data_IF_180152048097
#
_entry.id   IF_180152048097
#
_cell.length_a   1.000
_cell.length_b   1.000
_cell.length_c   1.000
_cell.angle_alpha   90.00
_cell.angle_beta   90.00
_cell.angle_gamma   90.00
#
_symmetry.space_group_name_H-M   'P 1'
#
loop_
_entity.id
_entity.type
_entity.pdbx_description
1 polymer ?
#
# COMPACT_ATOMS: atom_id res chain seq x y z
N UNK A 1 3.91 5.45 -12.66
CA UNK A 1 4.29 6.52 -11.29
C UNK A 1 2.90 7.71 -11.80
N UNK A 2 3.05 8.10 -10.64
CA UNK A 2 1.76 8.76 -10.57
C UNK A 2 1.89 10.17 -10.46
N UNK A 3 2.30 11.03 -11.62
CA UNK A 3 2.75 12.48 -11.47
C UNK A 3 2.79 13.17 -10.23
N UNK A 4 3.91 13.68 -9.14
CA UNK A 4 3.68 14.32 -8.32
C UNK A 4 3.95 13.33 -7.15
N UNK A 5 4.12 11.94 -7.48
CA UNK A 5 4.43 11.10 -6.37
C UNK A 5 5.32 9.98 -6.41
N UNK A 6 5.97 10.27 -7.65
CA UNK A 6 7.37 9.62 -8.46
C UNK A 6 8.65 10.17 -8.30
N UNK A 7 9.07 11.44 -7.52
CA UNK A 7 10.48 11.12 -7.49
C UNK A 7 10.64 11.38 -5.98
N UNK A 8 10.54 10.98 -5.42
CA UNK A 8 10.87 10.27 -3.91
C UNK A 8 11.45 8.59 -4.39
N UNK A 9 11.16 8.22 -5.20
CA UNK A 9 11.67 6.61 -5.51
C UNK A 9 13.14 6.98 -6.29
N UNK A 10 13.01 8.48 -6.62
CA UNK A 10 14.41 8.55 -8.00
C UNK A 10 15.96 9.50 -7.19
N UNK A 11 15.27 10.73 -6.18
CA UNK A 11 15.92 11.15 -5.65
C UNK A 11 17.35 10.85 -5.19
N UNK A 12 18.62 11.13 -5.90
CA UNK A 12 19.39 10.67 -5.54
C UNK A 12 19.85 11.08 -4.30
N UNK A 13 19.23 12.30 -3.80
CA UNK A 13 19.80 12.67 -2.62
C UNK A 13 19.17 12.31 -1.02
N UNK A 14 18.17 11.22 -1.39
CA UNK A 14 17.14 10.35 -0.33
C UNK A 14 17.44 8.75 -0.56
N UNK A 15 18.25 8.70 -1.52
CA UNK A 15 18.92 7.10 -1.19
C UNK A 15 19.27 6.63 0.68
N UNK A 16 19.64 7.19 1.15
CA UNK A 16 20.40 7.12 2.35
C UNK A 16 18.73 6.72 3.51
N UNK A 17 17.79 7.51 2.93
CA UNK A 17 17.08 7.44 3.74
C UNK A 17 15.92 6.62 4.17
N UNK A 18 15.48 5.93 5.34
CA UNK A 18 14.52 5.06 5.68
C UNK A 18 13.49 5.13 4.98
N UNK A 19 13.22 3.52 4.32
CA UNK A 19 11.83 3.94 3.23
C UNK A 19 10.89 2.61 4.25
N UNK A 20 9.85 3.17 4.01
CA UNK A 20 8.69 2.36 4.24
C UNK A 20 7.63 2.21 3.50
N UNK A 21 7.53 0.73 2.84
CA UNK A 21 6.58 0.39 2.23
C UNK A 21 5.40 -0.61 2.44
N UNK A 22 4.38 0.18 2.13
CA UNK A 22 2.78 -0.18 2.24
C UNK A 22 2.24 -0.71 1.29
N UNK A 23 2.50 -2.43 1.02
CA UNK A 23 1.52 -2.64 -0.10
C UNK A 23 0.07 -3.01 0.50
N UNK A 24 -0.46 -2.55 -0.30
CA UNK A 24 -2.39 -2.87 -0.04
C UNK A 24 -2.53 -3.89 -0.86
N UNK A 25 -2.91 -4.67 -0.02
CA UNK A 25 -3.05 -6.43 -0.99
C UNK A 25 -4.57 -6.60 -1.30
N UNK A 26 -4.16 -7.40 -2.34
CA UNK A 26 -5.62 -7.92 -3.15
C UNK A 26 -5.00 -9.12 -3.66
N UNK A 27 -5.80 -10.00 -3.87
CA UNK A 27 -5.99 -11.54 -4.58
C UNK A 27 -5.58 -11.33 -5.95
N UNK A 28 -4.78 -12.56 -6.25
CA UNK A 28 -3.96 -12.48 -7.33
C UNK A 28 -3.29 -11.33 -8.46
N UNK A 29 -2.36 -10.94 -7.44
CA UNK A 29 -1.38 -9.68 -7.52
C UNK A 29 -0.15 -9.95 -7.18
N UNK A 30 0.46 -11.34 -7.12
CA UNK A 30 1.71 -11.63 -6.85
C UNK A 30 2.90 -10.83 -7.50
N UNK A 31 2.38 -11.31 -8.96
CA UNK A 31 3.27 -10.64 -10.06
C UNK A 31 3.78 -9.48 -9.80
N UNK A 32 2.53 -8.64 -9.86
CA UNK A 32 2.97 -7.02 -9.82
C UNK A 32 3.06 -6.82 -8.53
N UNK A 33 3.02 -7.83 -7.21
CA UNK A 33 4.00 -6.72 -6.01
C UNK A 33 5.57 -7.56 -6.41
N UNK A 34 5.60 -8.89 -6.94
CA UNK A 34 7.03 -9.13 -7.08
C UNK A 34 7.83 -8.11 -8.21
N UNK A 35 7.37 -7.55 -9.07
CA UNK A 35 7.76 -6.40 -10.15
C UNK A 35 7.58 -4.73 -9.39
N UNK A 36 7.60 -4.47 -8.48
CA UNK A 36 7.23 -3.35 -7.70
C UNK A 36 8.33 -3.64 -6.85
N UNK A 37 8.60 -4.52 -6.19
CA UNK A 37 9.62 -5.41 -5.28
C UNK A 37 10.88 -5.28 -6.16
N UNK A 38 10.91 -5.86 -6.83
CA UNK A 38 12.39 -5.41 -7.59
C UNK A 38 12.92 -4.33 -8.24
N UNK A 39 11.49 -3.24 -8.90
CA UNK A 39 11.73 -2.13 -9.55
C UNK A 39 11.94 -0.95 -8.25
N UNK A 40 11.57 -1.41 -7.37
CA UNK A 40 11.20 0.13 -6.37
C UNK A 40 11.85 -0.21 -4.64
N UNK A 41 11.60 -1.08 -4.41
CA UNK A 41 11.43 -1.40 -3.07
C UNK A 41 12.98 -2.28 -2.73
N UNK A 42 13.86 -1.50 -1.96
CA UNK A 42 15.09 -2.28 -1.82
C UNK A 42 15.35 -2.55 -0.63
N UNK A 43 16.07 -3.82 -0.34
CA UNK A 43 15.89 -4.96 0.38
C UNK A 43 15.84 -4.23 1.99
N UNK A 44 16.48 -3.05 2.17
CA UNK A 44 16.64 -2.91 3.57
C UNK A 44 15.68 -2.35 4.23
N UNK A 45 14.42 -2.21 3.26
CA UNK A 45 12.91 -1.36 3.60
C UNK A 45 12.03 -2.23 4.26
N UNK A 46 11.66 -1.40 5.72
CA UNK A 46 10.57 -1.55 6.19
C UNK A 46 9.42 -2.11 5.69
N UNK A 47 8.44 -2.73 6.05
CA UNK A 47 7.67 -3.40 4.99
C UNK A 47 6.30 -3.44 6.11
N UNK A 48 5.34 -2.80 5.89
CA UNK A 48 3.71 -2.75 6.38
C UNK A 48 2.68 -3.40 5.55
N UNK A 49 2.41 -4.31 5.37
CA UNK A 49 1.33 -5.13 4.74
C UNK A 49 -0.25 -4.37 5.24
N UNK A 50 -0.60 -3.97 4.31
CA UNK A 50 -2.37 -3.56 4.57
C UNK A 50 -3.12 -5.01 4.17
N UNK A 51 -3.84 -5.76 4.87
CA UNK A 51 -5.09 -6.78 4.39
C UNK A 51 -6.28 -5.84 4.99
N UNK A 52 -7.35 -6.43 4.22
CA UNK A 52 -8.84 -6.16 3.78
C UNK A 52 -8.79 -6.72 5.52
N UNK A 53 -9.78 -6.08 6.39
CA UNK A 53 -10.14 -6.82 8.00
C UNK A 53 -10.58 -5.78 8.33
N UNK A 54 -12.01 -5.63 8.99
CA UNK A 54 -13.09 -6.74 9.10
C UNK A 54 -13.45 -6.72 7.38
N UNK A 55 -13.52 -7.89 6.78
CA UNK A 55 -13.92 -8.32 4.91
C UNK A 55 -15.52 -9.03 4.85
N UNK A 56 -15.92 -9.46 4.22
CA UNK A 56 -17.25 -10.30 3.96
C UNK A 56 -16.93 -11.54 4.15
N UNK A 57 -15.69 -11.67 3.47
CA UNK A 57 -15.02 -13.07 3.75
C UNK A 57 -14.12 -12.91 4.77
N UNK A 58 -14.22 -13.45 6.26
CA UNK A 58 -13.57 -13.62 7.55
C UNK A 58 -12.07 -14.15 7.32
N UNK A 59 -12.00 -15.44 6.29
CA UNK A 59 -10.85 -16.07 5.97
C UNK A 59 -9.96 -15.15 4.96
N UNK A 60 -10.25 -14.58 4.13
CA UNK A 60 -9.80 -13.40 3.21
C UNK A 60 -8.55 -13.13 3.87
N UNK A 61 -8.62 -12.25 4.97
CA UNK A 61 -7.05 -11.97 5.45
C UNK A 61 -5.82 -13.65 5.74
N UNK A 62 -6.74 -14.60 5.94
CA UNK A 62 -5.65 -15.40 5.76
C UNK A 62 -5.51 -16.15 4.57
N UNK A 63 -6.14 -16.06 3.48
CA UNK A 63 -5.30 -16.60 1.97
C UNK A 63 -4.69 -15.58 1.32
N UNK A 64 -5.11 -14.33 2.20
CA UNK A 64 -3.65 -13.04 1.79
C UNK A 64 -1.86 -13.59 2.35
N UNK A 65 -2.45 -14.06 3.83
CA UNK A 65 -1.31 -13.77 4.37
C UNK A 65 -0.84 -15.31 3.94
N UNK A 66 -1.45 -16.24 3.14
CA UNK A 66 -0.64 -17.69 2.34
C UNK A 66 -0.06 -16.94 1.22
N UNK A 67 -0.70 -16.52 0.10
CA UNK A 67 -0.79 -16.20 -0.95
C UNK A 67 0.55 -15.07 -0.96
N UNK A 68 1.06 -14.36 0.13
CA UNK A 68 1.97 -13.52 0.02
C UNK A 68 3.03 -14.02 1.18
N UNK A 69 3.17 -15.12 1.51
CA UNK A 69 3.80 -15.63 2.97
C UNK A 69 5.18 -15.89 2.24
N UNK A 70 5.64 -16.54 1.08
CA UNK A 70 6.81 -16.51 0.04
C UNK A 70 7.78 -14.72 -0.10
N UNK A 71 7.18 -14.23 -1.01
CA UNK A 71 7.51 -12.94 -1.17
C UNK A 71 7.76 -12.04 -0.34
N UNK A 72 6.73 -11.40 0.82
CA UNK A 72 6.91 -10.69 2.02
C UNK A 72 7.36 -11.45 3.34
N UNK A 73 6.77 -12.84 3.60
CA UNK A 73 7.44 -12.91 5.18
C UNK A 73 8.48 -14.14 4.85
N UNK A 74 8.72 -14.86 3.96
CA UNK A 74 10.01 -15.73 4.33
C UNK A 74 11.02 -15.12 3.83
N UNK A 75 10.60 -14.26 2.13
CA UNK A 75 12.08 -13.73 1.29
C UNK A 75 12.52 -12.71 1.85
N UNK A 76 11.76 -11.73 3.08
CA UNK A 76 12.11 -10.13 3.33
C UNK A 76 11.70 -10.44 4.72
N UNK A 77 11.54 -11.37 5.48
CA UNK A 77 11.39 -11.37 6.97
C UNK A 77 10.82 -10.30 7.50
N UNK A 78 9.53 -9.83 6.97
CA UNK A 78 9.27 -9.04 7.76
C UNK A 78 8.25 -9.54 8.49
N UNK A 79 8.06 -8.93 9.76
CA UNK A 79 7.52 -9.40 11.05
C UNK A 79 5.50 -9.17 10.81
N UNK A 80 5.37 -10.18 11.36
CA UNK A 80 3.53 -10.04 11.27
C UNK A 80 3.00 -9.08 12.37
N UNK A 81 3.97 -8.44 13.35
CA UNK A 81 3.48 -7.25 14.19
C UNK A 81 3.40 -6.12 12.74
N UNK A 82 3.90 -6.31 11.92
CA UNK A 82 3.86 -4.74 11.45
C UNK A 82 2.80 -5.01 10.13
N UNK A 83 1.81 -5.74 10.33
CA UNK A 83 0.31 -6.27 9.64
C UNK A 83 -0.54 -5.21 9.96
N UNK A 84 -0.96 -4.47 9.04
CA UNK A 84 -2.08 -3.27 9.42
C UNK A 84 -3.58 -4.32 8.40
N UNK A 85 -4.58 -3.74 9.26
CA UNK A 85 -5.63 -3.95 8.85
C UNK A 85 -6.47 -3.47 8.47
N UNK A 86 -7.20 -3.12 7.46
CA UNK A 86 -7.99 -1.98 6.59
C UNK A 86 -9.52 -2.21 6.53
N UNK A 87 -10.01 -1.57 6.48
CA UNK A 87 -11.96 -2.12 6.48
C UNK A 87 -11.96 -2.38 4.65
N UNK A 88 -12.49 -3.33 4.57
CA UNK A 88 -12.69 -3.65 2.75
C UNK A 88 -13.35 -2.90 2.31
N UNK A 89 -14.41 -2.43 3.23
CA UNK A 89 -15.79 -1.47 2.62
C UNK A 89 -16.08 -0.05 3.06
N UNK A 90 -14.93 0.21 4.02
CA UNK A 90 -15.15 1.52 4.38
C UNK A 90 -13.30 2.08 4.30
N UNK A 91 -13.39 3.41 2.91
CA UNK A 91 -12.38 3.62 2.58
C UNK A 91 -11.69 4.72 3.49
N UNK A 92 -12.36 5.16 4.18
CA UNK A 92 -12.24 6.18 5.74
C UNK A 92 -11.61 5.87 6.51
N UNK A 93 -11.86 4.32 7.09
CA UNK A 93 -11.23 3.39 7.98
C UNK A 93 -10.39 3.38 7.08
N UNK A 94 -9.73 2.40 5.82
CA UNK A 94 -8.61 2.57 5.37
C UNK A 94 -7.60 3.80 5.21
N UNK A 95 -7.64 4.82 4.99
CA UNK A 95 -7.82 6.21 5.17
C UNK A 95 -7.20 6.72 6.65
N UNK A 96 -7.67 6.24 7.70
CA UNK A 96 -7.48 6.68 9.37
C UNK A 96 -6.41 5.85 9.67
N UNK A 97 -6.18 4.15 9.24
CA UNK A 97 -4.98 3.52 9.51
C UNK A 97 -3.98 3.70 8.83
N UNK A 98 -3.78 3.93 7.44
CA UNK A 98 -2.79 4.31 7.05
C UNK A 98 -2.28 5.74 7.87
N UNK A 99 -3.17 6.51 7.07
CA UNK A 99 -2.47 8.03 7.66
C UNK A 99 -1.82 7.40 9.17
N UNK A 100 -2.92 6.39 10.42
CA UNK A 100 -1.98 6.68 11.81
C UNK A 100 -0.74 6.18 11.55
N UNK A 101 -0.58 4.88 10.77
CA UNK A 101 0.61 4.26 10.27
C UNK A 101 1.61 4.82 9.86
N UNK A 102 1.43 5.82 8.83
CA UNK A 102 2.30 7.03 8.46
C UNK A 102 3.15 8.06 9.11
N UNK A 103 2.36 8.69 10.12
CA UNK A 103 2.52 10.20 10.80
C UNK A 103 3.35 9.10 11.99
N UNK A 104 2.85 7.69 12.44
CA UNK A 104 4.07 6.98 13.88
C UNK A 104 5.50 6.80 13.22
N UNK A 105 5.44 6.04 11.76
CA UNK A 105 6.31 6.35 11.23
C UNK A 105 7.34 7.53 11.11
N UNK A 106 6.63 8.55 10.27
CA UNK A 106 7.37 9.64 10.25
C UNK A 106 7.88 10.88 11.52
N UNK A 107 7.37 10.12 12.85
CA UNK A 107 7.50 11.05 14.28
C UNK A 107 9.05 9.90 14.42
N UNK A 108 8.69 8.84 14.34
CA UNK A 108 10.12 7.26 14.69
C UNK A 108 11.10 8.04 14.08
N UNK A 109 11.36 8.38 12.44
CA UNK A 109 12.34 8.40 11.92
C UNK A 109 12.02 10.17 11.57
N UNK A 110 11.98 11.15 12.31
CA UNK A 110 12.86 12.52 12.54
C UNK A 110 13.83 12.38 12.83
N UNK A 111 14.29 11.68 13.75
CA UNK A 111 15.69 11.42 14.80
C UNK A 111 16.76 11.16 13.71
N UNK A 112 15.99 10.63 12.27
CA UNK A 112 17.39 9.82 11.41
C UNK A 112 17.24 11.21 10.16
N UNK A 113 16.20 12.50 10.53
CA UNK A 113 16.53 13.08 9.29
C UNK A 113 14.75 12.64 8.33
N UNK A 114 14.39 11.80 8.46
CA UNK A 114 13.32 11.80 8.04
C UNK A 114 12.82 10.52 7.56
N UNK A 115 11.86 10.25 6.48
CA UNK A 115 11.15 8.66 5.66
C UNK A 115 10.96 9.05 4.60
N UNK A 116 10.99 8.20 3.74
CA UNK A 116 10.18 7.76 2.45
C UNK A 116 9.22 6.79 2.81
N UNK A 117 8.03 7.70 2.26
CA UNK A 117 6.72 6.04 2.53
C UNK A 117 6.17 5.77 1.18
N UNK A 118 6.43 4.56 1.03
CA UNK A 118 5.62 4.35 -0.62
C UNK A 118 4.80 3.31 -0.37
N UNK A 119 3.54 3.75 -1.36
CA UNK A 119 2.42 3.52 -0.92
C UNK A 119 1.90 2.20 -2.23
N UNK A 120 1.65 0.98 -2.27
CA UNK A 120 1.39 0.07 -3.56
C UNK A 120 0.00 -0.26 -3.42
N UNK A 121 -0.87 0.50 -4.27
CA UNK A 121 -2.52 0.01 -4.38
C UNK A 121 -2.66 -2.04 -4.79
N UNK A 122 -2.68 -2.75 -4.24
CA UNK A 122 -2.97 -3.98 -5.01
C UNK A 122 -4.43 -4.46 -4.80
N UNK A 123 -4.95 -3.69 -3.39
CA UNK A 123 -6.48 -4.38 -3.21
C UNK A 123 -7.73 -3.81 -4.08
N UNK A 124 -9.22 -3.91 -3.89
CA UNK A 124 -10.07 -3.23 -3.92
C UNK A 124 -10.26 -2.02 -4.37
N UNK A 125 -10.93 -1.33 -5.19
CA UNK A 125 -11.13 0.12 -5.08
C UNK A 125 -11.48 1.25 -4.02
N UNK A 126 -12.01 1.19 -3.04
CA UNK A 126 -12.52 1.22 -1.63
C UNK A 126 -11.15 1.26 -0.55
N UNK A 127 -10.74 -0.02 -0.43
CA UNK A 127 -8.88 0.20 0.28
C UNK A 127 -7.81 1.33 -0.52
N UNK A 128 -8.01 1.50 -1.89
CA UNK A 128 -7.07 1.85 -2.88
C UNK A 128 -7.57 3.63 -2.51
N UNK A 129 -8.98 3.75 -2.53
CA UNK A 129 -9.59 5.71 -2.71
C UNK A 129 -8.77 5.67 -0.77
N UNK A 130 -9.38 4.83 -0.12
CA UNK A 130 -8.54 5.00 1.28
C UNK A 130 -6.78 5.65 1.61
N UNK A 131 -6.51 4.91 0.73
CA UNK A 131 -4.73 4.22 0.51
C UNK A 131 -4.52 6.22 -0.03
N UNK A 132 -5.12 6.89 -1.21
CA UNK A 132 -4.84 7.99 -1.78
C UNK A 132 -5.07 8.81 -1.13
N UNK A 133 -6.15 8.50 -0.27
CA UNK A 133 -6.36 10.01 0.48
C UNK A 133 -5.74 10.18 1.66
N UNK A 134 -5.16 9.25 2.24
CA UNK A 134 -3.65 8.73 3.34
C UNK A 134 -2.64 9.72 2.20
N UNK A 135 -1.92 9.31 1.78
CA UNK A 135 -1.17 9.64 0.76
C UNK A 135 -1.27 10.89 0.08
N UNK A 136 -2.44 11.40 -0.22
CA UNK A 136 -2.51 13.12 -0.32
C UNK A 136 -2.80 14.08 0.63
N UNK A 137 -2.98 13.60 1.90
CA UNK A 137 -2.91 14.60 3.35
C UNK A 137 -0.96 14.31 3.82
N UNK A 138 -0.82 12.96 3.35
CA UNK A 138 0.44 13.46 4.18
C UNK A 138 1.82 13.46 3.14
N UNK A 139 1.05 14.43 1.74
CA UNK A 139 1.62 14.62 0.96
C UNK A 139 2.72 16.26 1.42
N UNK A 140 3.99 16.26 1.15
CA UNK A 140 4.46 17.26 1.68
C UNK A 140 4.52 18.48 1.04
N UNK A 141 4.21 20.06 1.40
CA UNK A 141 3.80 21.17 1.33
C UNK A 141 4.27 22.43 1.35
N UNK A 142 5.79 21.93 1.60
CA UNK A 142 6.83 22.98 2.30
C UNK A 142 8.16 22.36 1.71
N UNK A 143 9.44 22.95 2.28
CA UNK A 143 10.83 22.83 2.25
C UNK A 143 10.93 22.54 3.94
N UNK A 144 11.67 21.58 3.44
CA UNK A 144 11.90 20.43 4.89
C UNK A 144 10.74 19.60 5.96
N UNK A 145 10.15 19.18 5.27
CA UNK A 145 9.12 18.11 5.60
C UNK A 145 9.90 17.19 5.84
N UNK A 146 10.08 16.56 6.25
CA UNK A 146 10.86 15.04 6.94
C UNK A 146 10.06 13.38 6.41
N UNK A 147 9.49 13.65 5.55
CA UNK A 147 8.74 12.74 4.73
C UNK A 147 8.43 12.81 2.95
N UNK A 148 8.87 11.80 2.37
CA UNK A 148 8.67 11.82 0.73
C UNK A 148 7.61 10.77 0.73
N UNK A 149 6.45 10.63 -0.10
CA UNK A 149 5.58 9.63 -0.44
C UNK A 149 5.70 9.51 -1.73
N UNK A 150 5.58 8.09 -2.29
CA UNK A 150 5.71 7.70 -3.45
C UNK A 150 4.00 6.63 -4.06
N UNK A 151 3.92 6.39 -4.83
CA UNK A 151 2.19 6.04 -5.26
C UNK A 151 3.19 5.15 -6.46
N UNK A 152 4.09 3.95 -6.60
CA UNK A 152 4.21 3.00 -7.38
C UNK A 152 3.11 2.32 -8.12
N UNK A 153 2.88 2.33 -9.32
CA UNK A 153 1.77 1.17 -9.58
C UNK A 153 2.11 0.63 -10.87
N UNK A 154 1.66 -0.67 -10.49
CA UNK A 154 1.64 -2.16 -11.45
C UNK A 154 0.51 -1.90 -12.22
N UNK A 155 0.37 -2.20 -13.22
CA UNK A 155 -0.23 -2.27 -14.80
C UNK A 155 -0.85 -2.92 -14.88
N UNK A 156 -1.65 -3.51 -15.18
CA UNK A 156 -1.77 -5.39 -15.55
C UNK A 156 -1.61 -4.70 -17.57
N UNK A 157 -0.63 -6.03 -17.69
CA UNK A 157 -0.43 -5.63 -19.53
C UNK A 157 -1.83 -6.16 -20.27
N UNK A 158 -2.58 -6.86 -19.97
CA UNK A 158 -4.06 -6.81 -20.14
C UNK A 158 -5.51 -6.52 -19.22
N UNK A 159 -6.69 -5.87 -19.48
CA UNK A 159 -7.96 -6.11 -18.44
C UNK A 159 -8.36 -7.11 -19.25
N UNK A 160 -8.63 -8.08 -18.62
CA UNK A 160 -10.10 -9.68 -19.31
C UNK A 160 -10.94 -8.86 -18.41
N UNK A 161 -12.36 -8.95 -19.12
CA UNK A 161 -13.27 -8.92 -18.56
C UNK A 161 -14.07 -9.40 -19.32
N UNK A 162 -14.83 -10.85 -18.54
CA UNK A 162 -15.79 -11.82 -19.22
C UNK A 162 -16.94 -11.44 -18.68
N UNK A 163 -18.04 -12.10 -19.69
CA UNK A 163 -19.09 -11.52 -19.30
C UNK A 163 -20.05 -12.35 -18.22
N UNK A 164 -19.20 -13.00 -17.53
CA UNK A 164 -19.44 -13.90 -16.84
C UNK A 164 -18.81 -13.22 -15.22
N UNK A 165 -17.78 -12.98 -15.25
CA UNK A 165 -17.36 -11.51 -14.52
C UNK A 165 -18.12 -10.66 -13.78
N UNK A 166 -18.45 -10.15 -15.14
CA UNK A 166 -18.99 -8.58 -15.17
C UNK A 166 -21.19 -8.85 -13.96
N UNK A 167 -21.15 -9.85 -14.36
CA UNK A 167 -22.71 -10.51 -13.90
C UNK A 167 -22.31 -11.15 -12.38
N UNK A 168 -21.29 -11.54 -12.38
CA UNK A 168 -20.65 -12.07 -10.79
C UNK A 168 -20.21 -10.73 -10.19
N UNK A 169 -19.90 -9.62 -10.87
CA UNK A 169 -19.84 -8.19 -10.08
C UNK A 169 -21.42 -8.04 -10.12
N UNK A 170 -21.90 -8.17 -9.29
CA UNK A 170 -23.69 -7.78 -8.97
C UNK A 170 -22.87 -6.18 -8.17
N UNK A 171 -24.00 -4.99 -8.63
CA UNK A 171 -23.48 -3.64 -8.65
C UNK A 171 -24.14 -3.67 -6.86
N UNK A 172 -23.47 -3.13 -5.93
CA UNK A 172 -23.43 -2.72 -4.81
C UNK A 172 -23.52 -1.33 -4.68
N UNK A 173 -24.22 -0.58 -4.41
CA UNK A 173 -24.66 0.52 -3.97
C UNK A 173 -23.81 0.61 -3.07
N UNK A 174 -22.43 1.02 -2.61
CA UNK A 174 -22.15 1.59 -1.10
C UNK A 174 -22.37 3.26 -0.72
N UNK A 175 -22.97 2.84 -0.07
CA UNK A 175 -23.56 4.78 0.40
C UNK A 175 -22.98 5.20 1.06
N UNK A 176 -22.06 6.05 0.60
CA UNK A 176 -21.18 6.85 1.41
C UNK A 176 -21.77 7.65 2.06
N UNK A 177 -22.73 7.81 3.28
CA UNK A 177 -22.84 8.29 4.51
C UNK A 177 -22.56 9.57 5.60
#
# INVERSE_FOLDING_TARGET
>A
LIPGYSSPLQAESMQDWPLVWFPVLGENRTMQLQKVMSDAIPTFAEICPVLPHPSKDPRRGDRLLIEYQGPLFDSRETPLTNVLYAHEANPFEAYRQLLGAMQRYRESFSVLGGCRLVVTPLASKLITLGAALACFEMKPTGIGDSHRIALPLAEPRRYIASVGSLRASAPELSALL
#
